data_IF_722701720030
#
_entry.id   IF_722701720030
#
_cell.length_a   1.000
_cell.length_b   1.000
_cell.length_c   1.000
_cell.angle_alpha   90.00
_cell.angle_beta   90.00
_cell.angle_gamma   90.00
#
_symmetry.space_group_name_H-M   'P 1'
#
loop_
_entity.id
_entity.type
_entity.pdbx_description
1 polymer ?
#
# COMPACT_ATOMS: atom_id res chain seq x y z
N UNK A 1 -17.08 7.24 6.68
CA UNK A 1 -16.83 7.07 5.35
C UNK A 1 -15.56 5.77 5.64
N UNK A 2 -15.76 5.27 5.36
CA UNK A 2 -14.97 3.82 5.62
C UNK A 2 -13.82 3.82 4.73
N UNK A 3 -12.58 4.08 5.71
CA UNK A 3 -11.22 4.20 5.04
C UNK A 3 -10.85 2.54 5.16
N UNK A 4 -11.09 1.87 4.18
CA UNK A 4 -9.64 0.52 4.38
C UNK A 4 -8.50 0.79 4.45
N UNK A 5 -7.62 -0.28 5.22
CA UNK A 5 -6.29 0.04 5.45
C UNK A 5 -5.57 -0.22 3.88
N UNK A 6 -5.55 0.93 3.08
CA UNK A 6 -4.28 1.29 2.13
C UNK A 6 -3.32 0.76 1.92
N UNK A 7 -3.16 0.59 3.76
CA UNK A 7 -1.37 -0.37 3.93
C UNK A 7 -1.51 -1.78 3.55
N UNK A 8 -2.78 -2.58 3.37
CA UNK A 8 -2.87 -3.97 2.62
C UNK A 8 -2.85 -4.04 1.60
N UNK A 9 -3.10 -2.72 0.68
CA UNK A 9 -2.50 -2.99 -0.66
C UNK A 9 -1.81 -2.50 -1.13
N UNK A 10 -1.34 -1.25 -0.39
CA UNK A 10 0.35 -1.08 -0.24
C UNK A 10 0.83 -1.80 0.35
N UNK A 11 0.92 -2.89 1.02
CA UNK A 11 1.74 -3.78 0.92
C UNK A 11 1.82 -4.91 0.18
N UNK A 12 1.06 -4.74 -0.52
CA UNK A 12 1.41 -5.62 -2.26
C UNK A 12 1.59 -4.76 -3.29
N UNK A 13 2.10 -3.38 -3.02
CA UNK A 13 2.19 -2.30 -4.02
C UNK A 13 1.27 -1.83 -5.18
N UNK A 14 0.00 -1.54 -4.56
CA UNK A 14 -1.09 -1.39 -5.23
C UNK A 14 -2.27 -0.55 -4.79
N UNK A 15 -2.12 0.44 -4.72
CA UNK A 15 -3.05 1.78 -4.26
C UNK A 15 -3.88 2.17 -5.69
N UNK A 16 -5.65 1.87 -4.95
CA UNK A 16 -7.00 1.65 -6.68
C UNK A 16 -7.25 3.04 -6.21
N UNK A 17 -7.49 4.11 -5.09
CA UNK A 17 -7.80 4.77 -5.66
C UNK A 17 -6.80 5.59 -6.41
N UNK A 18 -5.24 5.53 -6.57
CA UNK A 18 -4.28 6.06 -7.45
C UNK A 18 -4.80 5.36 -8.67
N UNK A 19 -4.64 4.35 -8.68
CA UNK A 19 -5.28 3.40 -9.53
C UNK A 19 -6.31 3.81 -10.84
N UNK A 20 -7.50 4.08 -9.99
CA UNK A 20 -8.43 5.05 -10.57
C UNK A 20 -8.66 6.30 -11.25
N UNK A 21 -7.87 7.39 -10.83
CA UNK A 21 -7.38 8.76 -10.71
C UNK A 21 -6.07 8.32 -12.02
N UNK A 22 -5.39 7.47 -11.92
CA UNK A 22 -4.10 7.59 -13.50
C UNK A 22 -5.00 6.97 -14.90
N UNK A 23 -5.90 5.92 -14.51
CA UNK A 23 -6.38 5.40 -15.40
C UNK A 23 -6.86 6.22 -16.45
N UNK A 24 -7.97 7.44 -15.66
CA UNK A 24 -8.55 8.62 -16.32
C UNK A 24 -7.09 9.84 -16.79
N UNK A 25 -6.34 9.87 -16.45
CA UNK A 25 -5.61 10.29 -16.89
C UNK A 25 -4.02 9.51 -17.92
N UNK A 26 -3.99 8.47 -18.02
CA UNK A 26 -3.46 7.94 -19.04
C UNK A 26 -4.07 7.97 -20.11
N UNK A 27 -5.67 7.43 -20.22
CA UNK A 27 -6.72 7.67 -21.23
C UNK A 27 -7.39 8.56 -21.54
N UNK A 28 -6.44 9.93 -21.71
CA UNK A 28 -6.63 11.41 -21.94
C UNK A 28 -7.39 11.11 -23.74
N UNK A 29 -7.37 12.08 -24.74
CA UNK A 29 -7.01 12.19 -26.28
C UNK A 29 -5.93 12.43 -26.75
N UNK A 30 -5.05 12.99 -25.45
CA UNK A 30 -3.84 13.50 -25.87
C UNK A 30 -2.96 12.64 -25.35
N UNK A 31 -3.04 11.69 -24.77
CA UNK A 31 -1.96 10.53 -23.95
C UNK A 31 -2.42 9.31 -24.89
N UNK A 32 -3.41 8.88 -25.67
CA UNK A 32 -4.15 7.98 -26.30
C UNK A 32 -3.10 8.22 -27.48
N UNK A 33 -2.38 9.13 -28.32
CA UNK A 33 -1.81 9.24 -29.13
C UNK A 33 0.07 9.23 -29.07
N UNK A 34 0.20 8.64 -27.67
CA UNK A 34 1.36 8.28 -27.32
C UNK A 34 2.00 6.71 -27.38
N UNK A 35 3.11 6.93 -27.88
CA UNK A 35 3.67 5.62 -28.20
C UNK A 35 3.62 4.27 -27.10
N UNK A 36 3.64 4.84 -26.08
CA UNK A 36 3.53 3.59 -24.54
C UNK A 36 1.83 3.45 -24.85
N UNK A 37 0.93 4.63 -24.51
CA UNK A 37 -0.26 3.81 -24.23
C UNK A 37 -0.95 3.28 -25.92
N UNK A 38 -0.09 3.78 -27.18
CA UNK A 38 -0.44 2.90 -28.35
C UNK A 38 -0.17 1.30 -28.58
N UNK A 39 1.59 0.98 -27.95
CA UNK A 39 2.15 0.10 -27.44
C UNK A 39 1.17 -1.04 -26.55
N UNK A 40 0.57 -0.33 -25.62
CA UNK A 40 -0.21 -0.92 -24.46
C UNK A 40 -1.50 -1.69 -24.52
N UNK A 41 -1.97 -0.23 -25.71
CA UNK A 41 -3.49 -1.33 -26.93
C UNK A 41 -3.18 -2.52 -27.64
N UNK A 42 -1.65 -2.31 -28.13
CA UNK A 42 -1.92 -3.37 -29.03
C UNK A 42 -1.09 -4.03 -28.80
N UNK A 43 -0.59 -4.34 -27.20
CA UNK A 43 -0.42 -5.69 -26.76
C UNK A 43 -1.73 -6.57 -26.00
N UNK A 44 -2.56 -5.44 -25.52
CA UNK A 44 -4.03 -6.06 -25.09
C UNK A 44 -4.26 -6.81 -26.12
N UNK A 45 -5.01 -6.34 -27.51
CA UNK A 45 -5.31 -6.48 -28.81
C UNK A 45 -4.75 -8.18 -29.00
N UNK A 46 -3.34 -7.65 -29.05
CA UNK A 46 -2.84 -9.21 -29.60
C UNK A 46 -2.56 -10.53 -28.41
N UNK A 47 -2.56 -9.66 -27.25
CA UNK A 47 -2.78 -10.94 -26.63
C UNK A 47 -4.09 -11.55 -26.04
N UNK A 48 -5.26 -11.12 -26.16
CA UNK A 48 -6.69 -11.36 -26.81
C UNK A 48 -6.78 -12.47 -27.96
N UNK A 49 -6.38 -12.06 -29.07
CA UNK A 49 -6.25 -12.50 -30.43
C UNK A 49 -5.16 -14.19 -30.12
N UNK A 50 -4.16 -14.04 -29.90
CA UNK A 50 -3.06 -15.38 -29.12
C UNK A 50 -4.18 -16.12 -28.53
N UNK A 51 -4.69 -15.72 -27.05
CA UNK A 51 -5.38 -16.66 -26.43
C UNK A 51 -6.38 -17.20 -27.35
N UNK A 52 -7.23 -16.59 -28.40
CA UNK A 52 -8.66 -17.25 -29.19
C UNK A 52 -7.59 -17.78 -30.05
N UNK A 53 -6.47 -17.85 -31.01
CA UNK A 53 -5.56 -18.41 -31.52
C UNK A 53 -5.42 -19.61 -30.70
N UNK A 54 -5.06 -19.78 -29.77
CA UNK A 54 -4.55 -21.04 -28.87
C UNK A 54 -3.04 -21.00 -28.97
N UNK A 55 -2.41 -19.60 -29.17
CA UNK A 55 -0.65 -19.88 -28.90
C UNK A 55 -0.49 -19.53 -27.74
N UNK A 56 0.09 -20.19 -26.76
CA UNK A 56 0.55 -20.44 -25.74
C UNK A 56 1.43 -19.89 -25.36
N UNK A 57 2.66 -19.87 -26.45
CA UNK A 57 4.15 -19.35 -26.01
C UNK A 57 4.02 -18.21 -26.43
N UNK A 58 3.07 -17.72 -27.59
CA UNK A 58 2.90 -16.13 -28.23
C UNK A 58 2.20 -15.26 -27.08
N UNK A 59 1.00 -16.17 -26.02
CA UNK A 59 0.40 -15.57 -24.91
C UNK A 59 0.94 -15.17 -24.34
N UNK A 60 2.18 -16.08 -23.56
CA UNK A 60 2.70 -15.84 -22.34
C UNK A 60 4.20 -14.46 -22.60
N UNK A 61 4.25 -14.66 -23.63
CA UNK A 61 5.60 -13.71 -24.33
C UNK A 61 4.63 -12.17 -24.00
N UNK A 62 3.63 -12.34 -24.71
CA UNK A 62 2.89 -11.13 -25.15
C UNK A 62 2.31 -10.72 -23.84
N UNK A 63 1.75 -10.94 -22.79
CA UNK A 63 1.33 -10.80 -21.36
C UNK A 63 2.69 -10.13 -20.53
N UNK A 64 3.59 -10.79 -20.57
CA UNK A 64 5.47 -10.28 -19.98
C UNK A 64 5.72 -8.29 -20.44
N UNK A 65 5.45 -8.32 -21.54
CA UNK A 65 5.60 -7.29 -22.69
C UNK A 65 4.28 -6.55 -21.68
N UNK A 66 3.06 -6.92 -21.76
CA UNK A 66 2.21 -6.13 -21.09
C UNK A 66 2.66 -5.61 -19.73
N UNK A 67 2.06 -6.43 -19.10
CA UNK A 67 2.56 -6.17 -17.37
C UNK A 67 3.90 -5.61 -17.22
N UNK A 68 5.24 -5.10 -18.32
CA UNK A 68 6.29 -4.51 -18.46
C UNK A 68 6.34 -2.82 -18.77
N UNK A 69 4.95 -2.73 -19.92
CA UNK A 69 4.25 -1.56 -20.44
C UNK A 69 4.21 -0.83 -19.31
N UNK A 70 2.79 -2.02 -18.45
CA UNK A 70 1.90 -1.45 -17.29
C UNK A 70 2.77 -0.35 -16.19
N UNK A 71 3.93 -1.06 -15.62
CA UNK A 71 4.72 -0.85 -15.25
C UNK A 71 5.23 0.78 -15.85
N UNK A 72 5.36 1.34 -16.27
CA UNK A 72 5.84 2.15 -17.17
C UNK A 72 4.69 3.05 -17.30
N UNK A 73 3.32 2.92 -17.81
CA UNK A 73 2.20 3.81 -18.41
C UNK A 73 1.29 4.31 -16.79
N UNK A 74 1.35 2.96 -15.93
CA UNK A 74 0.78 3.55 -14.54
C UNK A 74 1.51 3.38 -13.30
N UNK A 75 2.47 4.18 -12.98
CA UNK A 75 3.70 4.50 -12.13
C UNK A 75 2.80 4.61 -10.55
N UNK A 76 1.47 5.48 -10.59
CA UNK A 76 1.02 5.98 -9.51
C UNK A 76 0.50 4.82 -8.62
N UNK A 77 -0.17 4.09 -9.50
CA UNK A 77 -1.08 3.01 -8.68
C UNK A 77 -0.35 2.45 -8.45
N UNK A 78 0.62 1.78 -8.26
CA UNK A 78 1.90 1.55 -7.34
C UNK A 78 1.98 1.91 -6.51
N UNK A 79 2.12 1.61 -5.22
CA UNK A 79 2.63 1.98 -3.98
C UNK A 79 4.56 2.11 -4.05
N UNK A 80 4.86 3.07 -3.29
CA UNK A 80 6.15 3.29 -3.11
C UNK A 80 7.33 2.30 -3.85
N UNK A 81 7.18 0.82 -3.61
CA UNK A 81 8.52 -0.22 -3.57
C UNK A 81 8.06 -0.75 -4.77
N UNK A 82 7.00 -0.89 -5.67
CA UNK A 82 6.11 -0.75 -6.92
C UNK A 82 6.96 0.05 -7.64
N UNK A 83 7.34 0.80 -7.15
CA UNK A 83 8.61 2.15 -8.23
C UNK A 83 9.86 1.62 -8.50
N UNK A 84 10.10 1.07 -7.55
CA UNK A 84 12.03 0.41 -7.59
C UNK A 84 12.03 -0.36 -8.81
N UNK A 85 12.92 0.08 -9.67
CA UNK A 85 13.15 -1.08 -10.65
C UNK A 85 13.60 -2.71 -10.42
N UNK A 86 14.25 -2.30 -8.80
CA UNK A 86 14.28 -3.94 -8.54
C UNK A 86 13.11 -5.09 -7.71
N UNK A 87 12.40 -4.10 -7.32
CA UNK A 87 10.78 -4.45 -7.23
C UNK A 87 9.58 -4.95 -8.17
N UNK A 88 9.84 -4.64 -9.32
CA UNK A 88 9.26 -4.48 -10.71
C UNK A 88 9.79 -5.42 -11.10
N UNK A 89 11.65 -5.73 -11.50
CA UNK A 89 11.74 -6.92 -11.57
C UNK A 89 11.45 -8.50 -10.99
N UNK A 90 11.31 -8.36 -9.67
CA UNK A 90 10.98 -9.53 -8.59
C UNK A 90 9.85 -9.86 -9.46
N UNK A 91 8.64 -8.82 -9.55
CA UNK A 91 6.98 -9.18 -10.00
C UNK A 91 6.77 -9.74 -11.35
N UNK A 92 8.12 -8.82 -11.72
CA UNK A 92 8.31 -9.52 -13.85
C UNK A 92 8.65 -10.94 -13.53
N UNK A 93 9.57 -11.82 -12.64
CA UNK A 93 9.80 -12.37 -12.70
C UNK A 93 9.05 -14.13 -12.16
N UNK A 94 8.11 -13.67 -11.55
CA UNK A 94 6.98 -13.98 -10.56
C UNK A 94 5.76 -14.18 -11.62
N UNK A 95 5.53 -12.87 -12.53
CA UNK A 95 4.57 -13.38 -13.42
C UNK A 95 4.86 -14.20 -14.55
N UNK A 96 6.34 -14.47 -14.71
CA UNK A 96 6.82 -15.54 -16.04
C UNK A 96 6.75 -16.69 -15.45
N UNK A 97 6.85 -16.98 -14.01
CA UNK A 97 7.05 -18.17 -13.64
C UNK A 97 5.16 -18.86 -13.33
N UNK A 98 4.34 -17.68 -12.90
CA UNK A 98 2.95 -17.95 -12.86
C UNK A 98 2.37 -18.26 -14.12
N UNK A 99 2.54 -16.98 -15.15
CA UNK A 99 2.38 -17.70 -16.86
C UNK A 99 2.75 -19.27 -17.01
N UNK A 100 3.94 -19.53 -16.67
CA UNK A 100 4.80 -21.10 -17.26
C UNK A 100 3.74 -21.76 -16.60
N UNK A 101 3.47 -22.01 -15.21
CA UNK A 101 2.63 -22.71 -14.44
C UNK A 101 1.05 -22.94 -14.78
N UNK A 102 0.24 -21.81 -14.95
CA UNK A 102 -0.96 -21.69 -14.97
C UNK A 102 -1.76 -21.85 -16.60
N UNK A 103 -0.64 -20.99 -17.71
CA UNK A 103 -1.11 -21.02 -19.18
C UNK A 103 -0.55 -22.40 -19.84
N UNK A 104 -1.72 -22.95 -20.38
CA UNK A 104 -1.82 -23.96 -21.32
C UNK A 104 -3.07 -23.79 -22.33
N UNK A 105 -3.18 -24.85 -23.24
CA UNK A 105 -3.96 -24.84 -24.41
C UNK A 105 -5.35 -24.78 -23.58
N UNK A 106 -5.42 -25.64 -22.36
CA UNK A 106 -7.04 -25.68 -21.69
C UNK A 106 -7.08 -24.42 -21.00
N UNK A 107 -6.13 -23.69 -20.34
CA UNK A 107 -6.44 -22.58 -20.12
C UNK A 107 -6.74 -21.35 -20.71
N UNK A 108 -6.56 -21.13 -22.14
CA UNK A 108 -6.72 -20.54 -23.47
C UNK A 108 -8.27 -20.69 -23.82
N UNK A 109 -8.18 -21.98 -23.92
CA UNK A 109 -9.72 -22.56 -24.43
C UNK A 109 -10.43 -22.47 -23.54
N UNK A 110 -10.30 -22.73 -22.08
CA UNK A 110 -11.33 -22.15 -21.29
C UNK A 110 -11.69 -20.72 -20.95
N UNK A 111 -10.41 -19.71 -20.71
CA UNK A 111 -10.38 -18.50 -20.88
C UNK A 111 -11.17 -17.20 -22.22
N UNK A 112 -10.49 -17.87 -23.00
CA UNK A 112 -11.08 -17.07 -24.57
C UNK A 112 -11.83 -17.61 -25.80
N UNK A 113 -12.33 -19.16 -25.82
CA UNK A 113 -12.97 -20.15 -26.19
C UNK A 113 -14.48 -20.58 -25.85
N UNK A 114 -14.54 -20.62 -24.99
CA UNK A 114 -15.37 -21.20 -24.17
C UNK A 114 -15.38 -20.76 -23.21
N UNK A 115 -14.91 -19.15 -22.56
CA UNK A 115 -15.25 -18.60 -21.27
C UNK A 115 -16.42 -19.25 -20.73
N UNK A 116 -16.29 -19.76 -18.87
CA UNK A 116 -16.98 -19.73 -18.09
C UNK A 116 -17.85 -18.74 -18.48
N UNK A 117 -19.45 -19.00 -17.87
CA UNK A 117 -20.51 -17.51 -18.19
C UNK A 117 -20.19 -17.20 -16.29
N UNK A 118 -19.85 -16.54 -15.74
CA UNK A 118 -19.52 -15.98 -14.84
C UNK A 118 -20.73 -14.89 -14.48
N UNK A 119 -21.15 -14.43 -15.71
CA UNK A 119 -21.74 -13.57 -15.72
C UNK A 119 -22.56 -13.25 -17.10
N UNK A 120 -23.65 -12.75 -16.92
CA UNK A 120 -24.64 -11.94 -18.57
C UNK A 120 -24.83 -10.66 -18.32
N UNK A 121 -23.84 -9.80 -18.50
CA UNK A 121 -23.90 -7.96 -17.82
C UNK A 121 -25.37 -7.85 -18.62
N UNK A 122 -25.82 -8.18 -19.34
CA UNK A 122 -27.26 -7.79 -19.95
C UNK A 122 -28.76 -8.11 -19.11
N UNK A 123 -28.25 -8.76 -18.08
CA UNK A 123 -29.23 -9.33 -16.65
C UNK A 123 -29.64 -8.22 -15.59
N UNK A 124 -28.40 -7.04 -15.75
CA UNK A 124 -28.10 -5.84 -15.16
C UNK A 124 -28.99 -5.11 -15.09
N UNK A 125 -30.04 -4.54 -13.79
CA UNK A 125 -31.11 -3.36 -13.96
C UNK A 125 -29.84 -2.14 -13.95
N UNK A 126 -30.08 -1.12 -14.97
CA UNK A 126 -29.23 -0.25 -14.48
C UNK A 126 -29.91 1.18 -14.89
N UNK A 127 -29.18 2.10 -14.76
CA UNK A 127 -29.57 3.82 -14.94
C UNK A 127 -28.53 4.39 -15.37
N UNK A 128 -28.37 5.65 -16.41
CA UNK A 128 -27.37 6.32 -16.69
C UNK A 128 -27.91 7.87 -15.51
N UNK A 129 -26.91 8.72 -14.90
CA UNK A 129 -27.00 9.64 -14.16
C UNK A 129 -25.24 10.71 -14.27
N UNK A 130 -25.75 11.78 -14.59
CA UNK A 130 -24.51 12.66 -14.84
C UNK A 130 -23.48 11.95 -15.58
N UNK A 131 -23.57 11.22 -16.57
CA UNK A 131 -22.46 10.74 -17.30
C UNK A 131 -21.71 9.18 -16.42
N UNK A 132 -22.39 8.75 -15.18
CA UNK A 132 -22.14 7.47 -14.41
C UNK A 132 -23.23 6.13 -14.95
N UNK A 133 -22.74 5.09 -15.27
CA UNK A 133 -23.46 3.92 -14.20
C UNK A 133 -24.10 3.82 -13.28
N UNK A 134 -25.56 3.45 -13.11
CA UNK A 134 -25.83 3.38 -11.42
C UNK A 134 -26.49 2.11 -11.41
N UNK A 135 -25.86 0.99 -10.89
CA UNK A 135 -26.76 -0.53 -11.13
C UNK A 135 -27.92 -0.52 -10.03
N UNK A 136 -28.64 -1.34 -10.07
CA UNK A 136 -30.10 -1.10 -9.24
C UNK A 136 -29.45 -2.58 -8.51
N UNK A 137 -29.77 -2.57 -7.39
CA UNK A 137 -29.10 -3.46 -6.29
C UNK A 137 -30.34 -4.66 -5.67
N UNK A 138 -30.67 -5.16 -7.40
CA UNK A 138 -31.60 -6.33 -7.65
C UNK A 138 -31.27 -7.86 -7.15
N UNK A 139 -32.07 -8.85 -7.29
CA UNK A 139 -32.06 -9.85 -7.19
C UNK A 139 -30.62 -10.63 -8.30
N UNK A 140 -30.87 -9.74 -9.70
CA UNK A 140 -29.65 -9.93 -10.70
C UNK A 140 -28.10 -9.50 -10.22
N UNK A 141 -28.32 -8.56 -9.56
CA UNK A 141 -26.87 -7.67 -8.93
C UNK A 141 -26.75 -8.54 -7.93
N UNK A 142 -27.55 -9.30 -6.95
CA UNK A 142 -26.87 -10.23 -5.76
C UNK A 142 -26.27 -11.71 -6.94
N UNK A 143 -26.90 -12.65 -7.58
CA UNK A 143 -26.62 -13.41 -8.47
C UNK A 143 -25.18 -13.07 -9.39
N UNK A 144 -24.70 -11.89 -9.56
CA UNK A 144 -23.18 -11.85 -10.27
C UNK A 144 -22.57 -11.33 -9.04
N UNK A 145 -22.57 -10.67 -7.77
CA UNK A 145 -21.74 -10.96 -6.66
C UNK A 145 -21.47 -12.02 -6.14
N UNK A 146 -22.72 -12.81 -6.35
CA UNK A 146 -22.31 -14.16 -5.84
C UNK A 146 -21.29 -15.34 -6.53
N UNK A 147 -21.94 -14.86 -8.11
CA UNK A 147 -20.73 -15.65 -9.04
C UNK A 147 -19.60 -14.89 -9.03
N UNK A 148 -19.11 -13.98 -9.00
CA UNK A 148 -17.89 -13.31 -8.76
C UNK A 148 -17.25 -13.44 -7.24
N UNK A 149 -18.02 -13.55 -6.51
CA UNK A 149 -17.63 -14.26 -5.04
C UNK A 149 -16.79 -15.64 -5.23
N UNK A 150 -17.89 -16.68 -5.55
CA UNK A 150 -17.26 -18.22 -6.52
C UNK A 150 -16.12 -17.84 -7.23
N UNK A 151 -15.68 -17.17 -8.03
CA UNK A 151 -14.66 -17.01 -9.41
C UNK A 151 -13.81 -16.67 -8.15
N UNK A 152 -13.47 -15.31 -7.70
CA UNK A 152 -12.48 -15.25 -6.61
C UNK A 152 -11.75 -16.27 -5.59
N UNK A 153 -13.11 -17.24 -5.14
CA UNK A 153 -12.56 -18.17 -4.36
C UNK A 153 -12.40 -19.31 -4.89
N UNK A 154 -12.52 -19.55 -6.03
CA UNK A 154 -11.92 -20.67 -6.73
C UNK A 154 -10.35 -20.34 -7.06
N UNK A 155 -9.99 -19.27 -7.23
CA UNK A 155 -8.85 -18.49 -7.84
C UNK A 155 -7.77 -18.53 -6.74
N UNK A 156 -8.41 -18.02 -6.04
CA UNK A 156 -7.32 -18.19 -4.16
C UNK A 156 -7.02 -19.55 -3.90
N UNK A 157 -8.12 -20.23 -3.99
CA UNK A 157 -7.60 -21.84 -3.62
C UNK A 157 -6.41 -22.44 -4.96
N UNK A 158 -6.89 -22.08 -6.30
CA UNK A 158 -5.77 -22.49 -7.09
C UNK A 158 -4.65 -21.77 -6.91
N UNK A 159 -4.52 -20.66 -6.84
CA UNK A 159 -3.50 -20.10 -6.74
C UNK A 159 -2.55 -20.39 -5.40
N UNK A 160 -3.22 -20.23 -4.38
CA UNK A 160 -2.31 -20.24 -2.95
C UNK A 160 -2.05 -21.71 -3.41
N UNK A 161 -2.02 -22.84 -4.06
CA UNK A 161 -1.13 -24.14 -4.60
C UNK A 161 0.05 -24.07 -5.09
N UNK A 162 0.24 -22.80 -6.12
CA UNK A 162 1.10 -22.50 -6.92
C UNK A 162 2.62 -22.78 -6.46
N UNK A 163 3.60 -23.45 -7.72
CA UNK A 163 5.10 -23.31 -6.73
C UNK A 163 5.43 -21.88 -7.07
N UNK A 164 5.13 -20.76 -8.31
CA UNK A 164 5.60 -20.15 -8.21
C UNK A 164 5.35 -18.84 -7.29
N UNK A 165 4.31 -19.04 -6.74
CA UNK A 165 3.66 -17.94 -5.73
C UNK A 165 4.86 -17.94 -4.19
N UNK A 166 5.94 -19.00 -4.35
CA UNK A 166 7.58 -18.54 -3.91
C UNK A 166 8.09 -17.38 -4.08
N UNK A 167 7.74 -17.38 -5.85
CA UNK A 167 8.60 -16.19 -6.38
C UNK A 167 7.74 -14.70 -5.84
N UNK A 168 7.00 -14.34 -5.56
CA UNK A 168 5.63 -13.18 -5.33
C UNK A 168 6.96 -12.37 -4.32
N UNK A 169 7.11 -10.80 -4.69
CA UNK A 169 8.06 -10.38 -4.17
C UNK A 169 7.30 -9.50 -2.92
N UNK A 170 6.41 -10.24 -2.06
CA UNK A 170 5.67 -9.93 -0.52
C UNK A 170 5.07 -11.34 -0.35
N UNK A 171 5.86 -12.06 0.01
CA UNK A 171 5.39 -13.52 0.40
C UNK A 171 4.45 -13.52 1.27
N UNK A 172 4.66 -12.67 2.47
CA UNK A 172 3.98 -12.20 3.58
C UNK A 172 2.31 -12.47 3.17
N UNK A 173 2.29 -11.83 2.86
CA UNK A 173 0.48 -11.10 2.06
C UNK A 173 0.07 -12.47 1.74
N UNK A 174 0.24 -13.07 0.36
CA UNK A 174 0.04 -13.72 -0.67
C UNK A 174 0.24 -15.50 0.66
N UNK A 175 0.51 -15.20 1.21
CA UNK A 175 0.52 -16.56 2.54
C UNK A 175 -0.92 -17.16 2.73
N UNK A 176 -2.12 -15.42 2.76
CA UNK A 176 -3.01 -16.13 3.98
C UNK A 176 -4.30 -15.64 2.69
N UNK A 177 -4.87 -16.48 2.58
CA UNK A 177 -6.29 -16.86 1.20
C UNK A 177 -6.88 -15.47 1.88
N UNK A 178 -7.47 -15.59 3.52
CA UNK A 178 -8.38 -14.43 3.63
C UNK A 178 -7.66 -13.40 3.17
N UNK A 179 -6.63 -12.65 3.25
CA UNK A 179 -6.30 -11.50 3.06
C UNK A 179 -6.17 -11.37 1.45
N UNK A 180 -5.60 -12.33 0.17
CA UNK A 180 -6.28 -12.45 -0.87
C UNK A 180 -7.60 -12.34 -1.41
N UNK A 181 -8.58 -12.94 -0.58
CA UNK A 181 -10.11 -12.81 -0.82
C UNK A 181 -10.33 -11.68 -0.25
N UNK A 182 -10.10 -10.84 0.79
CA UNK A 182 -10.93 -9.86 1.02
C UNK A 182 -10.39 -8.46 -0.09
N UNK A 183 -9.12 -8.57 -0.42
CA UNK A 183 -8.29 -7.94 -1.03
C UNK A 183 -8.95 -7.73 -2.25
N UNK A 184 -9.45 -9.14 -2.79
CA UNK A 184 -10.13 -9.38 -4.37
C UNK A 184 -11.24 -8.71 -4.38
N UNK A 185 -12.45 -8.78 -3.02
CA UNK A 185 -13.84 -8.59 -2.80
C UNK A 185 -13.87 -6.76 -2.76
N UNK A 186 -13.07 -6.16 -2.23
CA UNK A 186 -12.82 -5.11 -2.22
C UNK A 186 -12.34 -4.24 -3.48
N UNK A 187 -11.70 -4.39 -3.98
CA UNK A 187 -11.40 -4.10 -5.62
C UNK A 187 -12.68 -4.17 -6.46
N UNK A 188 -13.57 -4.74 -5.92
CA UNK A 188 -14.64 -5.55 -6.57
C UNK A 188 -15.63 -4.43 -6.35
N UNK A 189 -15.92 -4.42 -4.95
CA UNK A 189 -17.06 -2.97 -4.00
C UNK A 189 -16.55 -1.54 -4.25
N UNK A 190 -14.84 -1.48 -4.58
CA UNK A 190 -14.69 0.14 -4.98
C UNK A 190 -14.67 0.43 -6.19
N UNK A 191 -14.98 -0.66 -7.01
CA UNK A 191 -15.80 -0.06 -8.42
C UNK A 191 -17.38 0.45 -8.79
N UNK A 192 -17.64 0.70 -7.29
CA UNK A 192 -19.22 1.05 -7.17
C UNK A 192 -19.40 2.33 -6.33
N UNK A 193 -20.33 3.16 -6.99
CA UNK A 193 -20.65 4.02 -5.90
C UNK A 193 -20.92 3.58 -4.56
N UNK A 194 -21.37 4.70 -3.45
CA UNK A 194 -20.93 4.60 -1.81
C UNK A 194 -21.85 3.56 -1.67
N UNK A 195 -23.47 4.06 -2.20
CA UNK A 195 -24.76 3.82 -2.22
C UNK A 195 -25.08 2.39 -2.25
N UNK A 196 -23.80 1.66 -3.00
CA UNK A 196 -23.91 0.34 -4.04
C UNK A 196 -22.68 -0.04 -3.41
N UNK A 197 -21.77 0.70 -2.92
CA UNK A 197 -20.81 -0.60 -2.20
C UNK A 197 -21.26 -0.88 -0.69
N UNK A 198 -22.32 0.11 -0.09
CA UNK A 198 -22.46 -0.19 1.27
C UNK A 198 -23.74 -1.31 1.20
N UNK A 199 -24.57 -1.17 0.31
CA UNK A 199 -25.40 -2.68 -0.14
C UNK A 199 -24.48 -3.96 -0.19
N UNK A 200 -23.36 -3.77 -1.19
CA UNK A 200 -22.63 -5.17 -1.17
C UNK A 200 -22.08 -5.70 0.26
N UNK A 201 -21.27 -4.94 0.93
CA UNK A 201 -20.85 -4.82 1.96
C UNK A 201 -21.55 -5.63 3.36
N UNK A 202 -22.60 -5.17 3.11
CA UNK A 202 -24.21 -5.76 3.92
C UNK A 202 -24.53 -7.21 3.67
N UNK A 203 -24.62 -7.48 1.80
CA UNK A 203 -24.70 -8.79 1.19
C UNK A 203 -24.10 -9.78 1.90
N UNK A 204 -22.57 -9.21 1.42
CA UNK A 204 -21.67 -10.57 1.84
C UNK A 204 -21.28 -10.06 3.37
N UNK A 205 -22.02 -9.65 4.34
CA UNK A 205 -21.73 -9.61 5.64
C UNK A 205 -20.45 -9.51 6.49
N UNK A 206 -19.93 -8.49 5.39
CA UNK A 206 -18.31 -7.56 5.45
C UNK A 206 -18.35 -6.61 6.10
N UNK A 207 -19.41 -6.39 7.11
CA UNK A 207 -19.70 -4.84 7.56
C UNK A 207 -17.90 -4.67 8.71
N UNK A 208 -18.42 -5.75 9.60
CA UNK A 208 -17.07 -5.98 10.66
C UNK A 208 -15.60 -5.73 10.28
N UNK A 209 -15.69 -5.96 8.83
CA UNK A 209 -13.95 -5.95 8.44
C UNK A 209 -13.83 -4.50 7.91
N UNK A 210 -14.71 -3.33 8.30
CA UNK A 210 -14.77 -2.08 7.47
C UNK A 210 -14.77 -1.13 8.94
N UNK A 211 -13.88 -0.09 9.14
CA UNK A 211 -13.68 0.63 10.75
C UNK A 211 -14.61 2.24 9.55
N UNK A 212 -15.60 2.83 10.16
CA UNK A 212 -15.77 4.37 9.95
C UNK A 212 -14.33 5.04 11.07
N UNK A 213 -13.61 5.68 10.11
CA UNK A 213 -12.47 6.84 10.60
C UNK A 213 -13.16 7.96 10.96
N UNK A 214 -13.13 8.53 12.07
CA UNK A 214 -13.32 9.50 12.53
C UNK A 214 -12.52 11.05 11.58
N UNK A 215 -13.03 12.05 11.58
CA UNK A 215 -12.45 13.15 11.04
C UNK A 215 -11.38 13.20 11.73
N UNK A 216 -10.09 13.73 11.68
CA UNK A 216 -8.99 13.67 12.55
C UNK A 216 -8.50 14.99 11.64
N UNK A 217 -7.60 15.78 13.28
CA UNK A 217 -6.82 16.98 12.57
C UNK A 217 -5.55 16.67 11.79
N UNK A 218 -5.55 17.28 10.61
CA UNK A 218 -4.64 17.06 10.08
C UNK A 218 -3.60 18.43 9.69
N UNK A 219 -2.19 17.87 10.07
CA UNK A 219 -1.38 19.34 9.79
C UNK A 219 -0.26 18.48 8.72
N UNK A 220 0.43 20.14 8.36
CA UNK A 220 1.61 19.35 7.45
C UNK A 220 2.74 19.37 7.72
N UNK A 221 3.30 18.19 7.03
CA UNK A 221 4.61 18.33 7.21
C UNK A 221 5.78 17.41 5.95
N UNK A 222 6.82 18.07 6.28
CA UNK A 222 7.46 17.79 4.73
C UNK A 222 8.09 16.74 4.85
N UNK A 223 7.88 15.77 4.04
CA UNK A 223 9.32 14.37 3.90
C UNK A 223 10.11 14.30 4.01
N UNK A 224 10.74 14.08 5.32
CA UNK A 224 12.77 14.27 5.07
C UNK A 224 13.33 13.99 4.09
N UNK A 225 13.05 13.43 3.17
CA UNK A 225 13.56 12.85 1.83
C UNK A 225 13.67 13.25 0.90
N UNK A 226 12.46 13.56 0.56
CA UNK A 226 11.69 14.47 -1.33
C UNK A 226 11.30 15.67 -1.10
N UNK A 227 10.96 15.96 0.35
CA UNK A 227 9.97 17.33 0.99
C UNK A 227 8.39 17.54 0.25
N UNK A 228 8.31 16.37 0.07
CA UNK A 228 6.89 16.28 0.13
C UNK A 228 6.01 16.62 0.91
N UNK A 229 5.08 17.20 0.83
CA UNK A 229 4.13 18.03 1.85
C UNK A 229 3.11 16.56 1.84
N UNK A 230 3.37 16.28 3.33
CA UNK A 230 2.84 15.05 3.99
C UNK A 230 1.24 15.92 4.77
N UNK A 231 0.15 15.10 4.52
CA UNK A 231 -0.80 15.28 5.91
C UNK A 231 -1.14 14.07 6.38
N UNK A 232 -1.14 14.92 7.94
CA UNK A 232 -0.66 14.10 9.40
C UNK A 232 -1.60 14.04 10.28
N UNK A 233 -2.07 12.96 10.80
CA UNK A 233 -2.89 13.38 12.02
C UNK A 233 -2.06 13.60 13.50
N UNK A 234 -3.01 14.42 13.79
CA UNK A 234 -2.75 15.07 15.64
C UNK A 234 -2.58 13.56 16.29
N UNK A 235 -1.17 13.98 16.78
CA UNK A 235 -0.56 12.50 17.46
C UNK A 235 0.02 11.88 16.97
N UNK A 236 0.45 11.26 15.94
CA UNK A 236 1.05 10.65 14.94
C UNK A 236 2.45 10.53 14.96
N UNK A 237 3.14 9.33 15.15
CA UNK A 237 4.51 9.12 15.78
C UNK A 237 5.71 9.14 14.92
N UNK A 238 4.63 8.67 13.70
CA UNK A 238 5.34 7.84 12.37
C UNK A 238 4.34 8.02 11.05
N UNK A 239 5.12 8.86 9.72
CA UNK A 239 3.94 8.18 8.81
C UNK A 239 4.83 7.86 7.36
N UNK A 240 4.25 7.26 6.59
CA UNK A 240 5.47 7.11 5.67
C UNK A 240 4.93 7.76 4.27
N UNK A 241 5.81 8.00 3.28
CA UNK A 241 5.68 9.07 2.68
C UNK A 241 5.10 8.53 1.06
N UNK A 242 4.35 8.28 0.84
CA UNK A 242 3.50 8.06 -0.17
C UNK A 242 4.18 8.56 -1.47
N UNK A 243 4.86 9.29 -1.97
CA UNK A 243 5.72 9.54 -2.92
C UNK A 243 7.23 8.99 -3.10
N UNK A 244 7.67 8.78 -1.79
CA UNK A 244 9.06 8.46 -1.93
C UNK A 244 9.06 7.22 -1.19
N UNK A 245 8.24 6.66 -0.19
CA UNK A 245 8.24 5.45 0.75
C UNK A 245 8.82 5.24 1.46
N UNK A 246 9.85 6.71 2.07
CA UNK A 246 10.56 6.93 3.36
C UNK A 246 9.64 6.94 4.37
N UNK A 247 9.76 6.25 5.57
CA UNK A 247 9.27 6.10 6.85
C UNK A 247 9.34 7.51 7.59
N UNK A 248 8.81 8.34 7.72
CA UNK A 248 9.30 9.77 8.57
C UNK A 248 8.79 9.53 10.21
N UNK A 249 9.80 10.01 10.86
CA UNK A 249 9.67 10.28 12.48
C UNK A 249 8.99 11.29 13.03
N UNK A 250 7.58 11.26 13.52
CA UNK A 250 7.06 12.70 13.93
C UNK A 250 7.39 13.15 15.20
N UNK A 251 7.61 12.30 15.75
CA UNK A 251 8.49 12.34 17.67
C UNK A 251 9.54 13.21 17.23
N UNK A 252 9.26 14.21 16.99
CA UNK A 252 9.95 15.49 17.94
C UNK A 252 9.85 16.78 16.61
N UNK A 253 10.50 17.77 17.69
CA UNK A 253 10.35 19.13 17.07
C UNK A 253 11.54 19.02 16.27
N UNK A 254 11.49 19.06 14.64
CA UNK A 254 12.33 18.75 13.73
C UNK A 254 12.80 20.55 13.62
N UNK A 255 14.30 20.74 13.48
CA UNK A 255 14.47 22.10 13.20
C UNK A 255 14.89 21.74 11.78
N UNK A 256 14.79 22.92 11.21
CA UNK A 256 15.41 23.15 10.26
C UNK A 256 16.96 23.52 10.20
N UNK A 257 17.78 23.33 9.99
CA UNK A 257 19.24 23.74 9.95
C UNK A 257 19.48 24.77 8.90
N UNK A 258 19.87 26.15 9.92
CA UNK A 258 20.03 27.14 9.16
C UNK A 258 21.37 27.33 7.79
N UNK A 259 22.21 26.44 8.00
CA UNK A 259 23.39 26.36 7.10
C UNK A 259 23.13 25.78 5.74
N UNK A 260 22.45 24.46 5.81
CA UNK A 260 21.83 23.41 4.95
C UNK A 260 20.62 23.26 4.23
N UNK A 261 19.42 23.69 5.35
CA UNK A 261 18.22 23.53 5.30
C UNK A 261 17.72 22.03 5.87
N UNK A 262 18.57 20.97 5.98
CA UNK A 262 18.46 20.00 6.21
C UNK A 262 17.27 19.93 7.97
N UNK A 263 16.62 19.16 7.83
CA UNK A 263 15.85 18.69 8.57
C UNK A 263 16.31 18.02 9.91
N UNK A 264 16.70 17.91 11.34
CA UNK A 264 17.33 17.24 12.18
C UNK A 264 16.68 16.90 13.63
N UNK A 265 16.84 16.38 14.68
CA UNK A 265 16.19 16.34 15.80
C UNK A 265 17.57 17.12 16.79
N UNK A 266 17.14 18.32 17.53
CA UNK A 266 18.16 18.59 18.08
C UNK A 266 18.13 18.08 19.40
N UNK A 267 17.44 17.54 19.83
CA UNK A 267 17.11 16.51 21.47
C UNK A 267 18.38 15.42 21.11
N UNK A 268 18.46 14.87 20.28
CA UNK A 268 20.01 13.14 19.82
C UNK A 268 20.41 13.57 19.35
N UNK A 269 21.27 15.16 18.56
CA UNK A 269 22.02 15.32 18.08
C UNK A 269 22.56 17.05 18.48
N UNK A 270 23.60 17.37 19.00
CA UNK A 270 23.84 18.88 19.20
C UNK A 270 24.05 19.65 18.20
N UNK A 271 24.06 18.91 16.39
CA UNK A 271 24.66 19.12 15.44
C UNK A 271 23.73 18.69 14.50
N UNK A 272 23.70 19.61 13.31
CA UNK A 272 23.39 18.71 11.97
C UNK A 272 24.00 17.62 11.39
N UNK A 273 23.39 16.40 11.54
CA UNK A 273 24.23 15.37 10.24
C UNK A 273 24.89 15.66 9.51
N UNK A 274 24.25 16.10 8.61
CA UNK A 274 24.49 16.30 7.16
C UNK A 274 25.29 18.02 7.18
N UNK A 275 25.74 18.62 7.78
CA UNK A 275 26.58 19.51 7.37
C UNK A 275 27.45 19.59 8.77
N UNK A 276 27.33 19.22 9.86
CA UNK A 276 28.15 19.28 11.41
C UNK A 276 27.76 20.52 11.80
N UNK A 277 27.67 21.24 11.83
CA UNK A 277 26.42 22.69 12.24
C UNK A 277 26.05 22.59 13.69
N UNK A 278 26.97 23.08 14.46
CA UNK A 278 26.83 22.78 16.06
C UNK A 278 25.31 23.89 15.96
N UNK A 279 24.43 23.41 16.96
CA UNK A 279 23.36 24.22 17.66
C UNK A 279 23.39 24.90 19.13
N UNK A 280 23.91 25.48 19.34
CA UNK A 280 23.79 25.70 21.06
C UNK A 280 22.18 25.54 21.19
N UNK A 281 22.05 25.06 22.10
CA UNK A 281 20.90 25.08 23.34
C UNK A 281 20.88 26.19 24.04
N UNK A 282 20.39 27.25 23.99
CA UNK A 282 20.63 28.96 25.32
C UNK A 282 20.09 27.52 26.60
N UNK A 283 21.12 27.21 27.43
CA UNK A 283 20.24 26.76 28.61
C UNK A 283 19.31 27.83 29.29
N UNK A 284 18.38 27.28 29.91
CA UNK A 284 17.09 27.89 30.92
C UNK A 284 17.99 28.70 32.08
N UNK A 285 18.07 29.99 32.52
CA UNK A 285 18.22 30.44 33.66
C UNK A 285 18.15 29.15 34.77
N UNK A 286 17.08 28.06 35.33
CA UNK A 286 17.27 27.36 36.01
C UNK A 286 18.35 25.88 35.56
N UNK A 287 19.11 25.85 34.33
CA UNK A 287 20.50 25.34 33.81
C UNK A 287 21.45 25.77 34.64
N UNK A 288 21.34 26.78 34.54
CA UNK A 288 22.90 27.69 34.85
C UNK A 288 22.96 27.69 35.72
N UNK A 289 21.23 27.86 37.00
CA UNK A 289 21.75 27.47 38.23
C UNK A 289 21.70 26.37 38.70
N UNK A 290 21.55 25.35 37.95
CA UNK A 290 21.80 23.85 38.62
C UNK A 290 23.15 23.53 38.46
N UNK A 291 24.39 24.30 37.43
CA UNK A 291 25.33 23.98 37.22
C UNK A 291 26.22 24.77 38.10
N UNK A 292 25.90 25.81 38.73
CA UNK A 292 26.66 26.90 39.48
C UNK A 292 26.52 25.91 41.26
N UNK A 293 25.39 25.63 41.45
CA UNK A 293 25.29 24.44 42.47
C UNK A 293 26.22 23.31 42.70
N UNK A 294 26.57 22.51 41.36
CA UNK A 294 27.40 21.59 41.71
C UNK A 294 29.00 22.31 41.42
N UNK A 295 29.48 22.88 41.29
CA UNK A 295 30.58 23.57 41.58
C UNK A 295 30.67 23.68 43.20
N UNK A 296 29.87 24.39 43.94
CA UNK A 296 30.42 24.71 45.25
C UNK A 296 29.72 23.47 46.42
N UNK A 297 29.17 22.36 46.13
CA UNK A 297 29.59 21.12 46.85
C UNK A 297 30.70 20.88 47.20
N UNK A 298 31.30 20.65 48.51
CA UNK A 298 33.15 20.32 48.66
C UNK A 298 33.05 18.76 48.94
N UNK A 299 33.48 17.82 48.07
CA UNK A 299 34.16 16.58 48.12
C UNK A 299 34.36 16.12 49.45
N UNK A 300 32.88 15.86 49.88
CA UNK A 300 32.92 15.25 51.21
C UNK A 300 33.61 13.57 51.54
N UNK A 301 34.83 13.70 51.85
CA UNK A 301 35.81 12.77 51.90
C UNK A 301 35.47 11.75 52.70
N UNK A 302 35.61 10.05 51.94
CA UNK A 302 35.55 9.05 52.95
C UNK A 302 34.93 8.64 54.40
N UNK A 303 34.05 8.54 54.36
CA UNK A 303 33.97 8.21 56.16
C UNK A 303 33.16 6.60 55.98
N UNK A 304 33.89 5.50 56.24
CA UNK A 304 33.71 4.18 57.03
C UNK A 304 32.92 4.37 57.80
N UNK A 305 31.60 4.14 57.75
CA UNK A 305 30.50 3.90 58.32
C UNK A 305 30.74 2.44 59.54
N UNK A 306 31.25 2.09 60.75
CA UNK A 306 31.63 1.06 61.62
C UNK A 306 30.12 0.26 61.79
N UNK A 307 29.62 0.59 61.91
CA UNK A 307 28.07 -0.02 62.46
C UNK A 307 27.41 -0.82 61.43
N UNK A 308 27.73 -2.33 61.71
CA UNK A 308 26.92 -3.14 62.64
C UNK A 308 25.59 -2.96 62.98
N UNK A 309 24.45 -3.49 62.78
CA UNK A 309 24.91 -5.40 63.11
C UNK A 309 22.62 -5.67 63.90
N UNK A 310 22.48 -6.07 63.54
CA UNK A 310 21.20 -6.66 63.96
C UNK A 310 19.84 -6.01 63.04
N UNK A 311 18.91 -7.23 62.20
CA UNK A 311 18.76 -8.43 62.84
C UNK A 311 18.58 -9.45 61.74
N UNK A 312 19.17 -10.70 62.21
CA UNK A 312 18.49 -11.45 61.73
C UNK A 312 17.87 -12.85 62.17
N UNK A 313 16.58 -13.20 62.53
CA UNK A 313 15.87 -14.41 62.93
C UNK A 313 14.27 -14.53 62.38
N UNK A 314 14.33 -15.22 61.51
CA UNK A 314 13.69 -16.71 61.43
C UNK A 314 12.93 -17.49 61.72
N UNK A 315 11.94 -18.11 60.92
CA UNK A 315 11.22 -18.57 60.80
C UNK A 315 9.83 -19.11 61.56
N UNK A 316 8.51 -19.45 61.23
CA UNK A 316 8.13 -21.00 61.07
C UNK A 316 7.63 -21.01 59.56
#
# INVERSE_FOLDING_TARGET
MYIYCDYCGNWLGFDMKAAAKENITVFTRENMNSPEVQRYTALATESFNLGKALDVEGYKRTQLQFHETEFKIFPMRHGPKGKQSSFQKKYLNFYKAYYDEIVDEEFLRKRYVNPDEIYNPQELTYRFENGRTIYEFDDNFKKMIDAYVKYISDSVDRDSNLECMALHPEPAAIQSKEVLMDMSLQAFIQSYDLDIAEKIVEYLGMEEKFIEIDDVNLSDYPCIVCSETLQIPEGASTTLCENCGTLNELKNAMIKCHNCGASFDPKTNNACPYCETVFQKHGSVQDVIAESYQQTTPKTGNKKSFFKRLFVAKKH
#
